data_IF_011019849794
#
_entry.id   IF_011019849794
#
_cell.length_a   1.000
_cell.length_b   1.000
_cell.length_c   1.000
_cell.angle_alpha   90.00
_cell.angle_beta   90.00
_cell.angle_gamma   90.00
#
_symmetry.space_group_name_H-M   'P 1'
#
loop_
_entity.id
_entity.type
_entity.pdbx_description
1 polymer ?
#
# COMPACT_ATOMS: atom_id res chain seq x y z
N UNK A 1 -3.06 13.28 -5.06
CA UNK A 1 -3.36 12.38 -6.68
C UNK A 1 -2.26 11.61 -7.01
N UNK A 2 -2.34 10.40 -7.10
CA UNK A 2 -1.08 9.51 -7.27
C UNK A 2 -1.26 9.74 -8.97
N UNK A 3 0.64 9.70 -8.82
CA UNK A 3 1.01 10.01 -10.32
C UNK A 3 0.69 8.52 -10.97
N UNK A 4 0.42 8.93 -12.58
CA UNK A 4 0.47 7.96 -13.57
C UNK A 4 1.39 7.07 -13.31
N UNK A 5 0.75 5.45 -13.62
CA UNK A 5 1.92 4.70 -13.54
C UNK A 5 3.27 5.06 -14.72
N UNK A 6 2.86 5.74 -15.60
CA UNK A 6 3.86 6.11 -16.92
C UNK A 6 4.81 7.26 -16.64
N UNK A 7 4.24 7.89 -15.88
CA UNK A 7 5.24 9.18 -14.79
C UNK A 7 5.95 8.42 -13.35
N UNK A 8 4.96 7.45 -13.10
CA UNK A 8 5.66 6.47 -11.91
C UNK A 8 7.44 6.33 -12.46
N UNK A 9 7.23 5.42 -13.93
CA UNK A 9 8.20 4.46 -14.36
C UNK A 9 9.33 5.93 -15.19
N UNK A 10 8.78 6.97 -15.28
CA UNK A 10 9.70 8.28 -15.91
C UNK A 10 10.58 8.38 -14.85
N UNK A 11 10.59 8.44 -13.65
CA UNK A 11 11.16 9.13 -11.95
C UNK A 11 11.40 7.99 -11.51
N UNK A 12 12.88 8.17 -10.80
CA UNK A 12 13.26 7.01 -10.28
C UNK A 12 12.56 7.01 -9.14
N UNK A 13 11.51 5.93 -8.78
CA UNK A 13 10.77 5.63 -7.86
C UNK A 13 11.49 5.10 -6.48
N UNK A 14 11.57 5.58 -5.64
CA UNK A 14 11.79 5.26 -4.35
C UNK A 14 11.67 4.02 -4.45
N UNK A 15 11.97 3.00 -3.21
CA UNK A 15 11.39 1.83 -2.60
C UNK A 15 10.07 2.23 -1.92
N UNK A 16 9.48 3.30 -1.17
CA UNK A 16 9.17 3.32 -0.80
C UNK A 16 7.89 3.87 -1.79
N UNK A 17 7.68 4.59 -2.45
CA UNK A 17 6.78 4.63 -3.87
C UNK A 17 6.29 3.73 -3.96
N UNK A 18 7.03 1.91 -3.78
CA UNK A 18 5.82 1.10 -3.85
C UNK A 18 4.72 0.85 -3.10
N UNK A 19 4.50 1.27 -2.06
CA UNK A 19 3.60 1.46 -0.63
C UNK A 19 2.34 2.24 -1.38
N UNK A 20 2.75 3.41 -1.97
CA UNK A 20 1.92 4.09 -2.64
C UNK A 20 1.11 3.37 -4.08
N UNK A 21 2.16 2.76 -4.75
CA UNK A 21 1.67 2.53 -5.75
C UNK A 21 0.45 0.78 -5.29
N UNK A 22 0.94 -0.06 -4.94
CA UNK A 22 0.45 -1.14 -4.89
C UNK A 22 -1.20 -0.82 -3.61
N UNK A 23 -0.66 -0.33 -2.43
CA UNK A 23 -1.54 0.06 -1.42
C UNK A 23 -2.51 1.19 -0.71
N UNK A 24 -2.21 2.15 -1.93
CA UNK A 24 -2.49 3.74 -1.91
C UNK A 24 -2.27 4.20 -0.80
N UNK A 25 -1.05 3.86 0.20
CA UNK A 25 -0.39 4.63 1.23
C UNK A 25 -0.06 6.31 1.18
N UNK A 26 -0.41 6.63 2.00
CA UNK A 26 -0.33 8.07 2.09
C UNK A 26 0.93 8.19 2.34
N UNK A 27 1.26 9.87 2.51
CA UNK A 27 2.60 10.23 3.22
C UNK A 27 2.85 10.05 4.40
N UNK A 28 1.55 10.35 5.38
CA UNK A 28 1.74 9.69 6.89
C UNK A 28 1.77 8.53 7.42
N UNK A 29 1.33 7.72 6.29
CA UNK A 29 1.57 6.07 6.61
C UNK A 29 2.78 5.67 6.41
N UNK A 30 3.85 6.17 5.21
CA UNK A 30 4.74 6.02 5.36
C UNK A 30 5.75 6.37 5.88
N UNK A 31 5.56 7.47 6.84
CA UNK A 31 6.33 8.14 7.71
C UNK A 31 5.87 7.39 8.71
N UNK A 32 4.89 6.59 9.35
CA UNK A 32 4.58 5.86 10.67
C UNK A 32 5.07 4.85 9.84
N UNK A 33 5.39 3.88 9.23
CA UNK A 33 6.29 2.79 8.37
C UNK A 33 7.83 2.94 8.79
N UNK A 34 7.81 3.98 8.44
CA UNK A 34 9.67 3.92 8.51
C UNK A 34 9.82 4.39 10.04
N UNK A 35 9.13 4.98 10.97
CA UNK A 35 9.21 4.47 12.25
C UNK A 35 9.36 3.40 12.53
N UNK A 36 8.62 2.60 12.65
CA UNK A 36 8.72 1.47 12.33
C UNK A 36 9.33 0.27 12.43
N UNK A 37 9.76 0.68 11.21
CA UNK A 37 11.06 0.08 10.27
C UNK A 37 12.58 0.42 11.34
N UNK A 38 12.55 1.69 11.42
CA UNK A 38 13.46 2.24 12.49
C UNK A 38 13.92 1.63 13.69
N UNK A 39 12.96 1.54 14.33
CA UNK A 39 12.58 0.92 15.50
C UNK A 39 13.17 -0.45 16.06
N UNK A 40 13.86 -0.20 17.18
CA UNK A 40 14.75 -1.70 17.58
C UNK A 40 13.78 -2.97 18.11
N UNK A 41 12.33 -2.39 18.47
CA UNK A 41 10.99 -2.86 19.74
C UNK A 41 10.18 -2.39 18.86
N UNK A 42 8.99 -3.27 18.78
CA UNK A 42 7.51 -2.86 18.38
C UNK A 42 6.89 -1.67 19.16
N UNK A 43 6.44 -0.52 18.74
CA UNK A 43 5.75 0.58 19.35
C UNK A 43 4.26 0.84 19.59
N UNK A 44 4.02 1.19 20.56
CA UNK A 44 2.71 1.18 20.62
C UNK A 44 1.76 2.71 20.01
N UNK A 45 0.91 2.86 19.83
CA UNK A 45 0.47 3.96 18.53
C UNK A 45 0.59 5.49 19.75
N UNK A 46 0.97 5.35 20.85
CA UNK A 46 1.30 6.70 21.29
C UNK A 46 2.44 6.55 20.93
N UNK A 47 3.97 5.93 20.99
CA UNK A 47 4.81 6.10 20.80
C UNK A 47 4.80 6.80 19.14
N UNK A 48 4.10 5.77 18.27
CA UNK A 48 4.54 6.07 16.92
C UNK A 48 3.53 7.45 16.59
N UNK A 49 2.38 8.16 17.49
CA UNK A 49 2.34 9.29 17.17
C UNK A 49 3.00 10.52 17.74
N UNK A 50 3.76 9.95 18.68
CA UNK A 50 4.88 11.58 19.38
C UNK A 50 5.97 11.33 18.07
N UNK A 51 6.75 10.48 17.42
CA UNK A 51 7.60 10.15 16.38
C UNK A 51 6.72 11.48 15.54
N UNK A 52 5.93 10.80 14.88
CA UNK A 52 5.24 11.81 13.36
C UNK A 52 4.97 13.21 14.10
N UNK A 53 4.76 13.54 15.00
CA UNK A 53 4.23 14.42 15.42
C UNK A 53 2.85 14.49 15.10
N UNK A 54 1.98 14.03 15.76
CA UNK A 54 0.92 13.78 15.12
C UNK A 54 -0.40 13.68 16.22
N UNK A 55 -1.57 13.63 16.43
CA UNK A 55 -2.19 13.55 17.53
C UNK A 55 -2.42 11.85 17.07
N UNK A 56 -2.74 11.38 18.38
CA UNK A 56 -2.76 10.09 18.79
C UNK A 56 -3.86 9.47 17.59
N UNK A 57 -5.29 9.83 17.73
CA UNK A 57 -6.49 9.47 16.57
C UNK A 57 -5.79 9.80 15.15
N UNK A 58 -5.20 10.18 15.09
CA UNK A 58 -4.42 10.93 13.20
C UNK A 58 -3.63 9.50 12.94
N UNK A 59 -2.35 8.99 14.26
CA UNK A 59 -1.77 7.81 14.25
C UNK A 59 -2.08 6.77 13.83
N UNK A 60 -3.87 6.73 15.27
CA UNK A 60 -4.01 5.51 15.09
C UNK A 60 -4.59 5.09 13.39
N UNK A 61 -5.04 5.81 12.86
CA UNK A 61 -6.14 5.89 11.22
C UNK A 61 -4.96 5.25 10.65
N UNK A 62 -3.35 6.10 11.02
CA UNK A 62 -2.49 5.75 9.61
C UNK A 62 -2.49 4.20 9.72
N UNK A 63 -2.11 4.12 11.11
CA UNK A 63 -1.83 2.33 11.70
C UNK A 63 -2.57 1.53 11.16
N UNK A 64 -4.06 2.14 11.30
CA UNK A 64 -4.95 1.11 10.33
C UNK A 64 -4.93 0.93 9.46
N UNK A 65 -4.50 2.01 8.21
CA UNK A 65 -4.24 1.18 7.34
C UNK A 65 -3.28 0.65 6.88
N UNK A 66 -1.76 1.17 7.15
CA UNK A 66 -0.59 0.15 7.30
C UNK A 66 -1.04 -1.43 7.61
N UNK A 67 -1.86 -1.68 8.58
CA UNK A 67 -2.43 -3.24 9.16
C UNK A 67 -2.82 -3.57 7.81
N UNK A 68 -3.96 -3.26 7.26
CA UNK A 68 -4.90 -3.18 6.18
C UNK A 68 -4.11 -3.78 5.47
N UNK A 69 -3.45 -2.99 4.75
CA UNK A 69 -2.04 -3.28 3.70
C UNK A 69 -1.34 -4.75 3.72
N UNK A 70 -1.27 -5.01 5.12
CA UNK A 70 -0.56 -5.90 5.52
C UNK A 70 1.17 -5.45 6.01
N UNK A 71 1.57 -4.59 5.68
CA UNK A 71 2.84 -4.28 5.68
C UNK A 71 3.60 -4.09 7.09
N UNK A 72 2.42 -3.93 8.33
CA UNK A 72 2.64 -3.99 9.70
C UNK A 72 1.84 -5.00 10.45
N UNK A 73 2.30 -5.72 11.78
CA UNK A 73 1.37 -6.39 12.38
C UNK A 73 1.64 -5.84 13.83
N UNK A 74 0.13 -6.93 14.53
CA UNK A 74 -0.08 -6.19 15.80
C UNK A 74 -0.06 -7.23 16.69
N UNK A 75 0.71 -7.24 18.18
CA UNK A 75 1.04 -8.07 18.90
C UNK A 75 0.18 -7.38 20.15
N UNK A 76 -0.43 -8.02 20.93
CA UNK A 76 -0.97 -8.10 22.64
C UNK A 76 -0.06 -8.45 23.24
N UNK A 77 0.21 -6.91 23.98
CA UNK A 77 1.09 -7.10 25.35
C UNK A 77 -0.13 -7.16 26.52
N UNK A 78 0.60 -8.21 27.41
CA UNK A 78 -0.40 -7.92 28.62
C UNK A 78 0.42 -7.63 29.71
N UNK A 79 -0.44 -6.65 30.75
CA UNK A 79 0.19 -6.14 32.10
C UNK A 79 -0.13 -7.43 33.11
N UNK A 80 0.98 -7.27 33.91
CA UNK A 80 1.02 -8.45 34.85
C UNK A 80 -0.06 -8.31 36.05
N UNK A 81 -1.05 -7.47 36.11
CA UNK A 81 -1.84 -7.01 36.98
C UNK A 81 -3.64 -7.16 36.09
N UNK A 82 -3.24 -7.31 34.42
CA UNK A 82 -4.57 -7.94 34.10
C UNK A 82 -4.63 -6.75 32.88
N UNK A 83 -5.52 -6.74 32.33
CA UNK A 83 -5.31 -5.45 31.01
C UNK A 83 -4.07 -5.96 29.94
N UNK A 84 -4.50 -5.41 29.36
CA UNK A 84 -3.54 -4.99 27.55
C UNK A 84 -3.53 -4.29 27.05
N UNK A 85 -2.21 -3.91 25.62
CA UNK A 85 -2.16 -2.60 24.69
C UNK A 85 -1.67 -3.68 24.09
N UNK A 86 -1.45 -3.08 22.31
CA UNK A 86 -1.19 -3.49 21.14
C UNK A 86 0.00 -2.93 21.00
N UNK A 87 1.03 -3.61 20.58
CA UNK A 87 2.30 -3.17 19.88
C UNK A 87 2.71 -3.63 18.67
N UNK A 88 3.19 -2.84 17.68
CA UNK A 88 3.16 -2.77 15.93
C UNK A 88 4.59 -2.78 15.50
N UNK A 89 4.64 -3.32 14.73
CA UNK A 89 6.11 -3.96 14.13
C UNK A 89 6.00 -4.24 12.62
N UNK A 90 7.18 -3.73 11.62
CA UNK A 90 7.02 -4.74 10.23
C UNK A 90 6.97 -5.31 10.18
N UNK A 91 5.75 -5.84 9.04
CA UNK A 91 5.89 -7.51 8.16
C UNK A 91 7.22 -7.80 7.97
N UNK A 92 7.98 -8.37 7.75
CA UNK A 92 9.11 -9.03 7.44
C UNK A 92 8.95 -8.79 6.01
N UNK A 93 10.05 -8.06 5.48
CA UNK A 93 10.43 -7.43 4.14
C UNK A 93 10.26 -8.09 3.49
N UNK A 94 10.43 -9.70 2.98
CA UNK A 94 10.19 -10.66 2.00
C UNK A 94 8.66 -10.86 2.22
N UNK A 95 8.15 -11.08 2.76
CA UNK A 95 6.54 -11.23 2.65
C UNK A 95 5.62 -9.78 1.80
N UNK A 96 6.38 -8.77 2.77
CA UNK A 96 5.73 -7.49 1.97
C UNK A 96 6.28 -7.74 0.45
N UNK A 97 7.57 -7.97 0.03
CA UNK A 97 7.90 -8.08 -1.20
C UNK A 97 7.26 -9.36 -1.93
N UNK A 98 6.70 -11.10 -1.74
CA UNK A 98 5.87 -11.74 -2.10
C UNK A 98 4.62 -11.17 -2.71
N UNK A 99 4.16 -10.32 -1.39
CA UNK A 99 2.55 -9.93 -1.91
C UNK A 99 2.64 -9.23 -2.48
N UNK A 100 3.33 -8.01 -2.91
CA UNK A 100 3.38 -7.28 -3.58
C UNK A 100 3.57 -7.79 -5.02
N UNK A 101 4.17 -8.85 -5.44
CA UNK A 101 4.89 -9.75 -6.55
C UNK A 101 3.57 -10.14 -6.72
N UNK A 102 2.98 -11.07 -6.48
CA UNK A 102 1.52 -11.66 -6.21
C UNK A 102 0.66 -10.33 -6.78
N UNK A 103 0.74 -9.32 -6.17
CA UNK A 103 -0.29 -8.65 -6.87
C UNK A 103 0.06 -7.47 -7.89
N UNK A 104 1.42 -8.11 -8.52
CA UNK A 104 1.90 -7.52 -9.60
C UNK A 104 1.43 -8.35 -10.80
N UNK A 105 1.38 -9.44 -10.31
CA UNK A 105 1.40 -10.67 -11.25
C UNK A 105 -0.33 -10.53 -11.87
N UNK A 106 -1.06 -10.28 -10.61
CA UNK A 106 -2.64 -10.02 -11.00
C UNK A 106 -3.11 -9.21 -11.84
N UNK A 107 -2.15 -8.02 -11.28
CA UNK A 107 -2.78 -6.67 -12.16
C UNK A 107 -1.93 -7.23 -13.30
N UNK A 108 -0.95 -7.59 -13.78
CA UNK A 108 -0.93 -7.95 -15.04
C UNK A 108 -1.68 -8.99 -16.18
N UNK A 109 -2.14 -9.76 -15.26
CA UNK A 109 -3.20 -10.66 -15.76
C UNK A 109 -4.37 -9.89 -15.93
N UNK A 110 -4.73 -9.20 -15.62
CA UNK A 110 -5.77 -8.66 -15.67
C UNK A 110 -5.87 -7.34 -16.93
N UNK A 111 -5.12 -6.59 -16.33
CA UNK A 111 -4.53 -5.27 -17.45
C UNK A 111 -4.61 -6.04 -18.50
N UNK A 112 -4.14 -7.10 -19.03
CA UNK A 112 -3.85 -7.91 -20.46
C UNK A 112 -4.92 -8.05 -20.86
N UNK A 113 -6.33 -8.87 -19.75
CA UNK A 113 -7.25 -9.32 -20.46
C UNK A 113 -7.99 -7.76 -20.67
N UNK A 114 -7.88 -6.43 -20.07
CA UNK A 114 -8.55 -5.33 -20.35
C UNK A 114 -8.10 -4.45 -21.96
N UNK A 115 -6.79 -5.11 -22.42
CA UNK A 115 -6.15 -4.50 -23.22
C UNK A 115 -6.75 -5.50 -24.54
N UNK A 116 -6.93 -6.38 -24.05
CA UNK A 116 -7.43 -6.87 -25.49
C UNK A 116 -9.36 -6.45 -25.65
N UNK A 117 -9.81 -6.61 -24.17
CA UNK A 117 -11.16 -6.06 -24.83
C UNK A 117 -11.22 -4.56 -25.39
N UNK A 118 -10.52 -3.85 -24.79
CA UNK A 118 -10.22 -2.61 -25.19
C UNK A 118 -10.21 -2.52 -27.07
N UNK A 119 -9.21 -3.78 -27.30
CA UNK A 119 -8.77 -3.26 -28.75
C UNK A 119 -10.22 -4.00 -29.69
N UNK A 120 -11.04 -5.36 -28.81
CA UNK A 120 -12.22 -5.68 -29.35
C UNK A 120 -13.43 -4.92 -29.35
N UNK A 121 -13.36 -4.20 -28.76
CA UNK A 121 -14.69 -3.00 -28.37
C UNK A 121 -14.47 -1.63 -29.46
N UNK A 122 -13.06 -1.46 -29.64
CA UNK A 122 -12.94 -0.35 -30.38
C UNK A 122 -12.47 -0.73 -31.70
N UNK A 123 -12.51 -1.95 -32.59
CA UNK A 123 -11.68 -2.25 -33.57
C UNK A 123 -13.04 -1.80 -34.73
N UNK A 124 -12.41 -2.02 -35.31
CA UNK A 124 -12.83 -0.46 -36.76
C UNK A 124 -13.77 -2.04 -37.47
N UNK A 125 -14.48 -2.06 -38.11
CA UNK A 125 -15.41 -3.14 -39.00
C UNK A 125 -14.83 -3.19 -39.94
N UNK A 126 -15.02 -4.48 -40.77
CA UNK A 126 -14.12 -4.69 -42.10
C UNK A 126 -14.82 -3.90 -43.28
N UNK A 127 -16.20 -3.63 -43.15
CA UNK A 127 -17.38 -2.55 -44.05
C UNK A 127 -16.66 -1.56 -43.82
N UNK A 128 -16.00 -1.07 -42.96
CA UNK A 128 -15.45 0.93 -42.96
C UNK A 128 -16.50 1.25 -41.75
N UNK A 129 -17.41 0.79 -41.64
CA UNK A 129 -18.17 1.20 -40.41
C UNK A 129 -17.19 1.12 -38.47
N UNK A 130 -16.81 1.94 -37.92
CA UNK A 130 -15.95 2.35 -37.00
C UNK A 130 -17.46 2.09 -35.72
N UNK A 131 -16.70 1.32 -34.77
CA UNK A 131 -17.44 1.35 -33.51
C UNK A 131 -18.02 2.01 -33.21
N UNK A 132 -19.26 1.95 -32.89
CA UNK A 132 -20.28 3.31 -31.98
C UNK A 132 -20.05 4.00 -31.21
N UNK A 133 -19.07 3.63 -30.76
CA UNK A 133 -18.56 4.44 -28.86
C UNK A 133 -17.63 5.61 -29.61
N UNK A 134 -17.59 6.48 -29.99
CA UNK A 134 -16.62 7.37 -29.84
C UNK A 134 -17.15 8.75 -29.44
#
# INVERSE_FOLDING_TARGET
MPDSMSEQLRRDMACEGLLECFHGLKELDKECFRVLVGAEDPLTVDEIADAVDRERSTAYRAVQRLLQAGVIGKDQVNYDQGGYYHVYSPTDSSEIADDMQRLLNEWYAKMGQRIREFEATYERSETGVPSTDR
#
